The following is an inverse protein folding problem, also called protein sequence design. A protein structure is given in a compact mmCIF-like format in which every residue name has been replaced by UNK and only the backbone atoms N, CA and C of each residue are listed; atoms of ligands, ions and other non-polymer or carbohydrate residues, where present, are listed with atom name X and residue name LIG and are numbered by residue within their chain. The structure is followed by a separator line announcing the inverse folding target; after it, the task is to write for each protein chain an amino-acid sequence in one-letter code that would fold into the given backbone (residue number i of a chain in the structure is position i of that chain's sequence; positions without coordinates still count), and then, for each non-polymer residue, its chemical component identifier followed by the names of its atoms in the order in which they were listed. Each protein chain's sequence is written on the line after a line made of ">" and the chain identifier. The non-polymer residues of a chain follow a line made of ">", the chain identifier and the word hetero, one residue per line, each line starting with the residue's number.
data_IF_534252591310
#
_entry.id   IF_534252591310
#
_cell.length_a   1.000
_cell.length_b   1.000
_cell.length_c   1.000
_cell.angle_alpha   90.00
_cell.angle_beta   90.00
_cell.angle_gamma   90.00
#
_symmetry.space_group_name_H-M   'P 1'
#
loop_
_entity.id
_entity.type
_entity.pdbx_description
1 polymer ?
#
# COMPACT_ATOMS: atom_id res chain seq x y z
N UNK A 1 11.74 16.50 15.94
CA UNK A 1 10.17 17.57 16.17
C UNK A 1 9.36 17.63 14.74
N UNK A 2 8.03 17.23 14.65
CA UNK A 2 7.56 17.69 13.77
C UNK A 2 7.03 19.28 13.86
N UNK A 3 6.53 19.09 12.39
CA UNK A 3 6.64 20.81 12.33
C UNK A 3 5.38 21.42 12.80
N UNK A 4 5.03 22.44 13.23
CA UNK A 4 4.05 23.27 14.04
C UNK A 4 3.00 22.85 13.59
N UNK A 5 1.77 21.87 13.51
CA UNK A 5 0.79 20.85 13.28
C UNK A 5 0.55 19.47 13.11
N UNK A 6 2.11 19.05 12.82
CA UNK A 6 2.26 18.38 12.28
C UNK A 6 2.41 16.79 13.45
N UNK A 7 1.67 16.30 13.32
CA UNK A 7 1.11 15.10 14.98
C UNK A 7 2.40 13.83 14.26
N UNK A 8 2.82 13.23 13.81
CA UNK A 8 3.73 12.53 13.30
C UNK A 8 5.07 12.68 12.32
N UNK A 9 6.14 12.54 12.63
CA UNK A 9 6.95 12.65 11.76
C UNK A 9 7.42 11.23 11.08
N UNK A 10 7.34 11.23 9.37
CA UNK A 10 7.39 10.24 8.80
C UNK A 10 8.84 9.31 9.38
N UNK A 11 9.01 8.50 9.43
CA UNK A 11 10.22 7.26 9.74
C UNK A 11 9.85 7.27 11.41
N UNK A 12 9.58 7.94 11.91
CA UNK A 12 9.23 7.72 13.38
C UNK A 12 8.41 6.49 13.81
N UNK A 13 9.24 5.61 14.96
CA UNK A 13 8.60 4.45 15.38
C UNK A 13 7.44 4.99 16.37
N UNK A 14 6.05 4.31 16.21
CA UNK A 14 4.92 4.46 17.21
C UNK A 14 4.35 3.66 17.53
N UNK A 15 3.68 3.53 18.50
CA UNK A 15 2.84 3.12 19.27
C UNK A 15 1.49 3.34 19.04
N UNK A 16 0.48 2.38 18.77
CA UNK A 16 -0.54 2.95 19.03
C UNK A 16 -1.86 1.79 19.67
N UNK A 17 -2.63 2.55 20.74
CA UNK A 17 -3.52 1.70 21.26
C UNK A 17 -4.66 1.84 20.48
N UNK A 18 -5.71 0.33 20.20
CA UNK A 18 -6.89 0.71 19.55
C UNK A 18 -7.94 0.78 20.76
N UNK A 19 -9.46 0.80 20.25
CA UNK A 19 -10.40 0.71 21.05
C UNK A 19 -10.45 -0.56 21.72
N UNK A 20 -10.02 -1.41 21.51
CA UNK A 20 -9.73 -3.08 21.53
C UNK A 20 -8.38 -3.40 22.87
N UNK A 21 -7.78 -2.26 23.44
CA UNK A 21 -6.97 -2.50 23.73
C UNK A 21 -5.46 -3.38 23.34
N UNK A 22 -6.19 -3.40 22.12
CA UNK A 22 -4.45 -4.03 21.17
C UNK A 22 -3.61 -2.82 21.13
N UNK A 23 -2.16 -3.41 20.93
CA UNK A 23 -1.39 -2.50 21.06
C UNK A 23 -0.62 -2.62 19.29
N UNK A 24 -0.56 -1.98 18.47
CA UNK A 24 0.19 -1.40 16.94
C UNK A 24 1.33 -0.87 17.18
N UNK A 25 2.45 -1.56 16.52
CA UNK A 25 3.85 -0.58 16.40
C UNK A 25 4.31 -0.44 15.09
N UNK A 26 4.50 0.39 14.47
CA UNK A 26 5.61 0.73 13.29
C UNK A 26 6.40 1.91 13.20
N UNK A 27 6.70 1.78 12.14
CA UNK A 27 7.44 2.84 11.22
C UNK A 27 6.09 3.75 10.29
N UNK A 28 6.19 4.88 10.91
CA UNK A 28 5.30 6.05 10.06
C UNK A 28 5.81 6.14 9.09
N UNK A 29 4.98 5.79 8.15
CA UNK A 29 4.90 6.09 6.21
C UNK A 29 4.60 7.39 5.89
N UNK A 30 3.07 7.10 6.44
CA UNK A 30 2.76 8.19 6.05
C UNK A 30 0.85 8.67 7.17
N UNK A 31 1.01 10.27 6.88
CA UNK A 31 -0.42 10.58 7.68
C UNK A 31 -1.01 10.95 6.84
N UNK A 32 -2.36 11.02 6.63
CA UNK A 32 -3.68 11.81 5.93
C UNK A 32 -4.64 12.31 7.12
N UNK A 33 -4.16 14.20 7.45
CA UNK A 33 -4.44 14.83 7.87
C UNK A 33 -6.51 15.08 8.24
N UNK A 34 -6.99 14.90 6.40
CA UNK A 34 -8.58 15.02 6.86
C UNK A 34 -9.33 13.91 7.16
N UNK A 35 -8.65 12.36 6.64
CA UNK A 35 -9.22 11.13 6.87
C UNK A 35 -8.47 10.72 8.29
N UNK A 36 -7.51 11.24 8.88
CA UNK A 36 -7.33 11.10 10.07
C UNK A 36 -6.40 9.45 10.18
N UNK A 37 -6.13 9.32 8.61
CA UNK A 37 -5.46 7.61 8.72
C UNK A 37 -3.55 7.66 9.18
N UNK A 38 -3.34 7.07 9.70
CA UNK A 38 -1.69 6.42 9.78
C UNK A 38 -1.64 5.68 9.08
N UNK A 39 -0.57 5.49 8.37
CA UNK A 39 -0.16 4.63 7.96
C UNK A 39 1.49 3.67 8.35
N UNK A 40 1.35 2.59 9.24
CA UNK A 40 2.19 1.92 9.50
C UNK A 40 3.08 0.87 8.87
N UNK A 41 4.87 1.40 8.65
CA UNK A 41 4.97 -0.28 8.35
C UNK A 41 5.83 -0.93 9.75
N UNK A 42 5.28 -2.18 9.33
CA UNK A 42 5.19 -3.45 10.98
C UNK A 42 6.44 -4.22 10.17
N UNK A 43 7.12 -5.11 11.10
CA UNK A 43 7.84 -6.19 10.57
C UNK A 43 6.97 -7.49 9.98
N UNK A 44 7.41 -8.21 8.81
CA UNK A 44 6.80 -8.62 7.72
C UNK A 44 6.44 -10.55 8.70
N UNK A 45 4.70 -10.45 8.73
CA UNK A 45 4.07 -11.68 9.12
C UNK A 45 4.37 -12.82 8.32
N UNK A 46 5.17 -12.79 7.33
CA UNK A 46 5.57 -13.67 6.15
C UNK A 46 6.85 -14.47 6.64
N UNK A 47 7.45 -14.00 8.04
CA UNK A 47 9.46 -14.07 7.72
C UNK A 47 9.84 -13.80 6.77
N UNK A 48 9.77 -13.12 5.61
CA UNK A 48 10.46 -12.92 4.27
C UNK A 48 11.16 -11.94 4.90
N UNK A 49 12.23 -11.37 4.73
CA UNK A 49 13.20 -10.30 4.83
C UNK A 49 12.89 -9.25 4.44
N UNK A 50 12.74 -9.28 3.16
CA UNK A 50 12.39 -8.41 2.27
C UNK A 50 11.24 -7.18 2.09
N UNK A 51 10.34 -8.64 3.06
CA UNK A 51 8.65 -7.83 2.91
C UNK A 51 8.77 -7.03 4.17
N UNK A 52 7.63 -5.83 4.02
CA UNK A 52 7.02 -5.51 5.42
C UNK A 52 5.26 -5.72 5.20
N UNK A 53 4.61 -5.47 6.13
CA UNK A 53 3.33 -5.34 7.01
C UNK A 53 2.98 -3.79 6.44
N UNK A 54 2.01 -3.66 5.49
CA UNK A 54 1.85 -1.99 5.60
C UNK A 54 0.16 -2.14 6.09
N UNK A 55 0.15 -1.45 7.51
CA UNK A 55 -1.22 -0.92 8.45
C UNK A 55 -2.14 0.23 8.25
N UNK A 56 -2.66 0.14 7.51
CA UNK A 56 -3.98 1.56 7.70
C UNK A 56 -4.38 1.46 8.58
N UNK A 57 -4.46 2.55 9.80
CA UNK A 57 -4.79 2.89 11.01
C UNK A 57 -5.64 4.09 11.30
N UNK A 58 -7.31 3.89 11.00
CA UNK A 58 -7.74 4.88 11.52
C UNK A 58 -8.03 5.55 12.55
N UNK A 59 -7.60 6.65 12.90
CA UNK A 59 -6.90 7.12 14.39
C UNK A 59 -8.47 7.41 15.32
N UNK A 60 -9.74 7.74 14.73
CA UNK A 60 -10.47 7.47 15.29
C UNK A 60 -11.25 6.53 15.78
N UNK A 61 -10.68 5.29 16.14
CA UNK A 61 -10.44 3.80 16.71
C UNK A 61 -9.28 3.39 17.64
N UNK A 62 -8.65 4.62 17.98
CA UNK A 62 -7.07 4.71 18.44
C UNK A 62 -7.48 5.22 20.01
N UNK A 63 -7.11 4.71 21.07
CA UNK A 63 -7.10 5.24 22.14
C UNK A 63 -6.18 6.26 22.75
N UNK A 64 -4.69 5.98 22.13
CA UNK A 64 -3.95 6.25 22.43
C UNK A 64 -2.73 6.31 21.42
N UNK A 65 -2.02 7.38 21.38
CA UNK A 65 -1.19 7.16 20.27
C UNK A 65 0.39 7.96 21.16
N UNK A 66 1.36 6.63 21.35
CA UNK A 66 2.86 7.32 21.87
C UNK A 66 4.25 7.18 20.41
N UNK A 67 4.48 8.61 20.55
CA UNK A 67 5.82 7.98 19.76
C UNK A 67 6.83 7.46 20.47
N UNK A 68 7.57 5.87 20.49
CA UNK A 68 8.53 5.54 20.85
C UNK A 68 10.25 5.93 20.40
N UNK A 69 9.90 6.49 19.00
CA UNK A 69 11.17 7.17 18.91
C UNK A 69 11.07 7.97 17.74
N UNK A 70 11.43 9.37 17.96
CA UNK A 70 11.34 10.42 17.22
C UNK A 70 12.52 10.33 15.92
N UNK A 71 12.06 10.29 14.68
CA UNK A 71 13.41 10.21 13.80
C UNK A 71 13.58 11.68 13.54
N UNK A 72 15.20 12.09 13.56
CA UNK A 72 15.87 13.00 13.75
C UNK A 72 16.67 13.42 12.35
N UNK A 73 16.33 12.09 11.68
CA UNK A 73 17.23 12.37 10.19
C UNK A 73 16.15 12.16 9.06
N UNK A 74 16.33 13.22 8.03
CA UNK A 74 15.76 13.19 6.94
C UNK A 74 15.90 11.80 5.98
N UNK A 75 14.31 11.61 5.88
CA UNK A 75 14.43 9.85 5.29
C UNK A 75 15.38 10.28 3.85
N UNK A 76 15.37 9.07 3.43
CA UNK A 76 15.99 9.03 1.64
C UNK A 76 14.91 9.13 0.75
N UNK A 77 15.29 10.03 0.12
CA UNK A 77 14.41 10.45 -1.22
C UNK A 77 13.38 9.34 -1.76
N UNK A 78 12.53 9.90 -2.09
CA UNK A 78 11.53 8.42 -2.62
C UNK A 78 12.33 8.28 -4.21
N UNK A 79 12.22 6.78 -4.42
CA UNK A 79 12.60 6.46 -5.98
C UNK A 79 12.21 6.86 -6.67
N UNK A 80 12.59 7.42 -8.07
CA UNK A 80 12.25 8.26 -8.95
C UNK A 80 11.08 7.22 -9.69
N UNK A 81 9.77 7.30 -9.72
CA UNK A 81 8.99 6.50 -10.45
C UNK A 81 9.05 7.04 -11.87
N UNK A 82 8.76 5.67 -13.11
CA UNK A 82 8.62 5.85 -14.05
C UNK A 82 7.49 5.91 -14.63
N UNK A 83 6.91 6.73 -14.66
CA UNK A 83 4.97 7.26 -14.90
C UNK A 83 5.01 6.65 -16.18
N UNK A 84 5.76 6.86 -17.44
CA UNK A 84 5.87 6.42 -18.65
C UNK A 84 4.97 4.96 -18.04
N UNK A 85 6.46 4.40 -18.10
CA UNK A 85 5.96 2.39 -17.80
C UNK A 85 4.96 2.10 -16.98
N UNK A 86 4.05 2.85 -15.97
CA UNK A 86 3.33 2.73 -15.42
C UNK A 86 1.55 3.38 -15.86
N UNK A 87 1.87 4.09 -16.81
CA UNK A 87 0.65 4.33 -17.35
C UNK A 87 0.38 3.18 -18.91
N UNK A 88 1.42 3.20 -19.17
CA UNK A 88 1.69 1.92 -20.31
C UNK A 88 1.03 0.12 -19.72
N UNK A 89 2.00 0.32 -18.46
CA UNK A 89 1.35 -1.04 -18.03
C UNK A 89 -0.53 -0.81 -17.36
N UNK A 90 -0.71 0.28 -17.20
CA UNK A 90 -2.19 0.48 -16.90
C UNK A 90 -2.96 0.30 -18.12
N UNK A 91 -2.41 0.98 -19.32
CA UNK A 91 -3.58 0.76 -20.45
C UNK A 91 -3.15 -1.07 -21.00
N UNK A 92 -2.48 -1.49 -20.73
CA UNK A 92 -2.50 -2.73 -20.86
C UNK A 92 -3.05 -4.01 -20.46
N UNK A 93 -3.19 -3.34 -19.31
CA UNK A 93 -4.07 -4.21 -18.47
C UNK A 93 -5.46 -3.75 -18.45
N UNK A 94 -5.67 -3.12 -18.85
CA UNK A 94 -7.00 -1.68 -19.55
C UNK A 94 -7.57 -3.13 -20.83
N UNK A 95 -6.78 -2.74 -21.55
CA UNK A 95 -6.76 -3.25 -23.20
C UNK A 95 -7.48 -4.72 -22.92
N UNK A 96 -6.44 -5.94 -21.93
CA UNK A 96 -6.49 -6.82 -21.94
C UNK A 96 -7.96 -7.35 -21.56
N UNK A 97 -8.37 -6.71 -20.08
CA UNK A 97 -9.72 -6.86 -19.34
C UNK A 97 -10.66 -7.00 -20.69
N UNK A 98 -10.34 -5.85 -21.09
CA UNK A 98 -11.65 -5.50 -22.03
C UNK A 98 -11.89 -6.44 -23.10
N UNK A 99 -10.74 -6.65 -23.62
CA UNK A 99 -10.60 -8.02 -24.87
C UNK A 99 -10.86 -8.96 -23.73
N UNK A 100 -10.72 -9.50 -22.91
CA UNK A 100 -11.34 -10.83 -22.50
C UNK A 100 -12.89 -10.79 -22.21
N UNK A 101 -13.40 -9.28 -21.74
CA UNK A 101 -14.74 -8.93 -21.59
C UNK A 101 -15.27 -9.57 -23.13
N UNK A 102 -15.16 -8.67 -24.15
CA UNK A 102 -15.64 -8.98 -25.44
C UNK A 102 -15.82 -10.85 -25.88
N UNK A 103 -14.51 -11.32 -25.23
CA UNK A 103 -14.60 -12.55 -25.97
C UNK A 103 -16.00 -13.49 -24.84
N UNK A 104 -15.68 -13.04 -24.21
CA UNK A 104 -17.18 -13.86 -23.00
C UNK A 104 -18.14 -13.33 -24.04
N UNK A 105 -18.37 -11.85 -24.10
CA UNK A 105 -19.32 -11.41 -24.50
C UNK A 105 -20.04 -12.01 -25.88
N UNK A 106 -18.96 -12.64 -26.77
CA UNK A 106 -19.22 -12.64 -28.25
C UNK A 106 -19.42 -14.43 -27.73
N UNK A 107 -19.31 -15.03 -26.76
CA UNK A 107 -19.84 -16.43 -26.89
C UNK A 107 -18.52 -17.66 -27.03
N UNK A 108 -17.02 -16.96 -26.59
CA UNK A 108 -16.04 -18.10 -26.94
C UNK A 108 -16.21 -19.00 -25.91
N UNK A 109 -15.83 -19.97 -26.30
CA UNK A 109 -15.96 -20.99 -25.09
C UNK A 109 -14.29 -20.77 -24.09
N UNK A 110 -14.73 -21.39 -23.21
CA UNK A 110 -13.96 -21.25 -21.93
C UNK A 110 -12.25 -21.33 -22.61
N UNK A 111 -12.45 -23.16 -23.43
CA UNK A 111 -10.95 -23.62 -23.92
C UNK A 111 -10.28 -22.76 -24.74
N UNK A 112 -11.45 -22.05 -26.07
CA UNK A 112 -10.55 -21.09 -26.86
C UNK A 112 -10.17 -19.78 -26.11
N UNK A 113 -11.01 -19.46 -25.46
CA UNK A 113 -9.83 -18.04 -24.43
C UNK A 113 -8.80 -18.85 -24.14
N UNK A 114 -8.57 -19.85 -22.94
CA UNK A 114 -7.24 -20.29 -22.56
C UNK A 114 -6.12 -20.59 -23.33
N UNK A 115 -7.04 -21.15 -24.55
CA UNK A 115 -5.77 -21.67 -25.86
C UNK A 115 -5.35 -20.08 -26.62
N UNK A 116 -6.19 -19.33 -26.82
CA UNK A 116 -5.97 -17.92 -26.81
C UNK A 116 -4.77 -17.23 -26.06
N UNK A 117 -4.64 -17.01 -25.14
CA UNK A 117 -4.41 -16.32 -23.50
C UNK A 117 -2.77 -16.86 -23.91
N UNK A 118 -2.49 -18.27 -23.79
CA UNK A 118 -1.44 -19.28 -23.66
C UNK A 118 -0.43 -18.89 -24.70
N UNK A 119 -1.35 -19.42 -25.93
CA UNK A 119 -0.29 -18.90 -27.54
C UNK A 119 -0.44 -17.51 -27.08
N UNK A 120 -0.77 -16.41 -26.76
CA UNK A 120 -0.29 -14.52 -27.06
C UNK A 120 0.72 -14.51 -26.39
N UNK A 121 0.59 -15.49 -24.31
CA UNK A 121 1.55 -14.94 -23.80
C UNK A 121 3.18 -15.61 -24.31
N UNK A 122 3.39 -16.22 -24.99
CA UNK A 122 4.68 -17.12 -25.80
C UNK A 122 5.17 -15.97 -26.75
#
# INVERSE_FOLDING_TARGET
>A
MAAPGEYFSVGSQVSCRTCQEQRLQGEVVAFDYPSKMLALKCPSSSGKPNHADILLVNLQYVSEVEIINDRTETPPPLASLNVSKLANKARTEKEEKMSQAYAISAGVSLEGQQLFQTIHKT
#
